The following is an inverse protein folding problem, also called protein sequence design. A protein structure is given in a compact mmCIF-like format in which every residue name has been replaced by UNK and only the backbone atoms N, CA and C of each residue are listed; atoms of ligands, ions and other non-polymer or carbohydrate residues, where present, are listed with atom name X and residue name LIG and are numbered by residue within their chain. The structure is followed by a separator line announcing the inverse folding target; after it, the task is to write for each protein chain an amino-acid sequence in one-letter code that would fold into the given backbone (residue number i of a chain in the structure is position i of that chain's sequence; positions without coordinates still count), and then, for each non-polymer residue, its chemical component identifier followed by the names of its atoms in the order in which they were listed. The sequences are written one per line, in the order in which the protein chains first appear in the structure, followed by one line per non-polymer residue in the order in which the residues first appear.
data_IF_058400143921
#
_entry.id   IF_058400143921
#
_cell.length_a   1.000
_cell.length_b   1.000
_cell.length_c   1.000
_cell.angle_alpha   90.00
_cell.angle_beta   90.00
_cell.angle_gamma   90.00
#
_symmetry.space_group_name_H-M   'P 1'
#
loop_
_entity.id
_entity.type
_entity.pdbx_description
1 polymer ?
#
# COMPACT_ATOMS: atom_id res chain seq x y z
N UNK A 1 -5.53 -11.05 2.79
CA UNK A 1 -5.45 -9.39 2.64
C UNK A 1 -6.56 -8.46 2.64
N UNK A 2 -7.93 -9.05 2.03
CA UNK A 2 -9.51 -8.32 2.23
C UNK A 2 -9.14 -8.12 3.58
N UNK A 3 -9.13 -8.97 4.67
CA UNK A 3 -10.12 -8.44 5.72
C UNK A 3 -9.02 -7.42 6.65
N UNK A 4 -7.58 -7.46 6.70
CA UNK A 4 -6.99 -6.26 6.93
C UNK A 4 -7.11 -5.25 6.35
N UNK A 5 -7.48 -4.87 5.40
CA UNK A 5 -7.79 -3.74 5.16
C UNK A 5 -9.45 -3.16 4.96
N UNK A 6 -10.38 -3.95 5.14
CA UNK A 6 -11.65 -4.06 5.54
C UNK A 6 -11.66 -3.13 7.17
N UNK A 7 -10.85 -4.47 7.74
CA UNK A 7 -10.55 -3.68 9.44
C UNK A 7 -9.76 -2.13 9.59
N UNK A 8 -8.51 -1.97 8.43
CA UNK A 8 -7.95 -0.88 8.46
C UNK A 8 -9.23 0.25 8.10
N UNK A 9 -10.01 0.25 7.68
CA UNK A 9 -10.71 0.95 6.67
C UNK A 9 -12.11 1.46 7.84
N UNK A 10 -12.83 0.82 8.51
CA UNK A 10 -13.70 0.64 9.43
C UNK A 10 -12.93 1.58 10.61
N UNK A 11 -11.80 1.44 11.18
CA UNK A 11 -10.87 2.14 12.37
C UNK A 11 -10.32 3.58 11.49
N UNK A 12 -10.79 3.59 10.42
CA UNK A 12 -9.97 4.89 9.87
C UNK A 12 -11.04 6.02 9.82
N UNK A 13 -12.57 4.95 9.62
CA UNK A 13 -14.09 5.66 9.43
C UNK A 13 -14.15 6.07 11.28
N UNK A 14 -14.03 5.35 11.72
CA UNK A 14 -14.37 5.34 13.26
C UNK A 14 -13.18 6.80 14.14
N UNK A 15 -12.76 6.57 13.36
CA UNK A 15 -11.53 7.76 13.89
C UNK A 15 -11.15 8.77 13.11
N UNK A 16 -12.20 9.03 12.25
CA UNK A 16 -12.05 10.16 10.95
C UNK A 16 -10.65 10.46 11.07
N UNK A 17 -9.82 9.94 10.50
CA UNK A 17 -8.60 9.64 10.36
C UNK A 17 -8.50 10.47 9.28
N UNK A 18 -7.60 11.06 8.77
CA UNK A 18 -7.49 11.74 7.31
C UNK A 18 -6.93 10.50 6.22
N UNK A 19 -5.99 9.43 6.83
CA UNK A 19 -5.57 8.64 5.74
C UNK A 19 -5.17 7.40 6.92
N UNK A 20 -4.67 5.84 5.55
CA UNK A 20 -4.18 5.62 6.33
C UNK A 20 -2.90 4.79 4.80
N UNK A 21 -1.69 4.95 6.28
CA UNK A 21 -0.46 4.79 5.65
C UNK A 21 -0.22 3.45 6.00
N UNK A 22 0.73 2.87 4.84
CA UNK A 22 1.21 1.25 4.33
C UNK A 22 2.53 1.40 4.12
N UNK A 23 2.97 0.58 4.70
CA UNK A 23 4.62 0.20 4.11
C UNK A 23 5.24 -0.34 3.43
N UNK A 24 4.57 -0.36 2.45
CA UNK A 24 4.74 -1.33 0.91
C UNK A 24 6.24 -0.23 -0.03
N UNK A 25 7.00 -1.18 -0.18
CA UNK A 25 8.57 -0.70 -0.59
C UNK A 25 8.63 -1.16 -2.35
N UNK A 26 9.71 -0.53 -2.52
CA UNK A 26 9.92 -0.73 -3.65
C UNK A 26 10.23 -2.20 -4.04
N UNK A 27 10.26 -2.96 -3.35
CA UNK A 27 10.55 -4.78 -3.49
C UNK A 27 8.92 -4.72 -3.73
N UNK A 28 8.17 -4.33 -2.96
CA UNK A 28 6.33 -4.92 -3.54
C UNK A 28 6.25 -4.05 -4.60
N UNK A 29 6.28 -3.26 -5.04
CA UNK A 29 6.64 -2.96 -6.79
C UNK A 29 6.86 -3.96 -7.50
N UNK A 30 8.00 -4.19 -7.66
CA UNK A 30 8.79 -5.20 -8.21
C UNK A 30 8.19 -6.32 -8.34
N UNK A 31 7.65 -6.84 -7.05
CA UNK A 31 6.69 -8.06 -7.04
C UNK A 31 5.58 -8.16 -7.55
N UNK A 32 4.96 -6.89 -7.07
CA UNK A 32 3.37 -6.53 -7.97
C UNK A 32 3.43 -6.67 -9.91
N UNK A 33 4.25 -5.16 -10.21
CA UNK A 33 4.47 -5.45 -11.64
C UNK A 33 5.14 -7.07 -12.19
N UNK A 34 6.46 -8.00 -11.42
CA UNK A 34 6.68 -9.08 -12.16
C UNK A 34 5.15 -10.06 -12.06
N UNK A 35 4.18 -10.10 -10.87
CA UNK A 35 3.35 -11.12 -11.01
C UNK A 35 2.34 -10.86 -12.27
N UNK A 36 2.02 -9.43 -12.32
CA UNK A 36 1.43 -8.95 -13.31
C UNK A 36 1.75 -9.15 -15.04
N UNK A 37 3.02 -8.99 -15.10
CA UNK A 37 3.69 -9.85 -16.16
C UNK A 37 3.41 -11.35 -16.23
N UNK A 38 3.96 -11.86 -15.45
CA UNK A 38 3.19 -13.24 -15.70
C UNK A 38 1.91 -13.53 -16.24
N UNK A 39 1.12 -12.76 -15.34
CA UNK A 39 0.20 -13.33 -15.56
C UNK A 39 -1.01 -12.17 -16.86
N UNK A 40 -0.26 -12.08 -17.93
CA UNK A 40 -0.04 -11.42 -19.06
C UNK A 40 -0.95 -10.57 -19.24
N UNK A 41 -0.60 -9.75 -18.22
CA UNK A 41 -1.60 -8.56 -18.57
C UNK A 41 -0.71 -7.28 -19.51
N UNK A 42 -1.31 -6.65 -20.62
CA UNK A 42 -0.94 -5.83 -21.34
C UNK A 42 -0.07 -4.19 -20.74
N UNK A 43 0.29 -3.56 -21.37
CA UNK A 43 1.16 -2.52 -20.88
C UNK A 43 0.49 -1.78 -19.93
N UNK A 44 -1.15 -1.31 -20.05
CA UNK A 44 -2.13 -1.02 -18.87
C UNK A 44 -1.86 -2.09 -17.63
N UNK A 45 -1.47 -3.21 -17.73
CA UNK A 45 -1.27 -3.60 -16.80
C UNK A 45 0.14 -3.70 -15.71
N UNK A 46 0.98 -3.53 -16.60
CA UNK A 46 2.32 -3.25 -16.10
C UNK A 46 2.29 -1.85 -14.72
N UNK A 47 0.91 -0.86 -14.49
CA UNK A 47 0.99 -0.28 -13.60
C UNK A 47 1.34 -0.62 -12.09
N UNK A 48 2.48 0.05 -11.58
CA UNK A 48 2.52 -0.56 -10.08
C UNK A 48 1.47 -0.32 -9.10
N UNK A 49 2.08 -0.63 -7.84
CA UNK A 49 0.91 -0.06 -6.69
C UNK A 49 1.39 1.85 -6.79
N UNK A 50 0.10 2.50 -6.93
CA UNK A 50 -0.14 3.56 -6.84
C UNK A 50 0.67 4.23 -5.21
N UNK A 51 1.58 5.72 -5.34
CA UNK A 51 2.19 5.89 -4.27
C UNK A 51 0.95 6.37 -3.25
N UNK A 52 -0.18 6.79 -3.80
CA UNK A 52 -1.59 7.19 -3.19
C UNK A 52 -2.96 6.86 -3.97
N UNK A 53 -3.81 6.37 -3.46
CA UNK A 53 -5.32 6.43 -4.19
C UNK A 53 -6.23 6.51 -3.20
N UNK A 54 -7.08 7.22 -3.55
CA UNK A 54 -8.67 7.01 -3.15
C UNK A 54 -9.51 5.14 -3.19
N UNK A 55 -9.86 5.49 -1.81
CA UNK A 55 -11.22 3.85 -1.79
C UNK A 55 -12.06 3.93 -1.20
N UNK A 56 -13.08 3.43 -1.90
CA UNK A 56 -14.41 3.54 -1.11
C UNK A 56 -14.87 2.36 -0.73
N UNK A 57 -14.36 2.01 0.45
CA UNK A 57 -14.88 0.59 1.12
C UNK A 57 -16.51 0.26 1.05
N UNK A 58 -16.60 -1.00 -0.06
CA UNK A 58 -17.70 -1.31 0.59
C UNK A 58 -19.04 -1.38 1.65
N UNK A 59 -18.28 -1.23 2.93
CA UNK A 59 -18.84 -1.04 4.18
C UNK A 59 -18.88 -0.01 4.56
N UNK A 60 -18.31 0.95 4.50
CA UNK A 60 -18.04 2.15 5.04
C UNK A 60 -18.71 3.46 3.62
N UNK A 61 -19.56 4.40 4.13
CA UNK A 61 -20.10 5.82 3.25
C UNK A 61 -18.81 6.37 2.95
N UNK A 62 -17.53 6.09 3.59
CA UNK A 62 -16.43 7.28 3.53
C UNK A 62 -15.69 7.30 2.96
N UNK A 63 -15.17 8.15 1.98
CA UNK A 63 -13.56 7.96 1.16
C UNK A 63 -12.52 7.68 1.90
N UNK A 64 -11.64 6.48 1.94
CA UNK A 64 -10.20 6.61 2.37
C UNK A 64 -9.33 6.54 1.52
N UNK A 65 -8.37 7.85 1.72
CA UNK A 65 -7.10 8.13 1.80
C UNK A 65 -5.93 6.60 1.86
N UNK A 66 -5.52 6.20 0.75
CA UNK A 66 -4.64 5.15 1.03
C UNK A 66 -3.47 5.69 0.57
N UNK A 67 -2.15 5.58 1.40
CA UNK A 67 -0.70 6.50 1.01
C UNK A 67 0.75 5.59 1.24
N UNK A 68 1.46 5.12 0.49
CA UNK A 68 2.98 4.12 0.60
C UNK A 68 3.62 5.29 0.48
N UNK A 69 4.06 5.95 1.57
CA UNK A 69 5.29 6.74 1.78
C UNK A 69 6.43 6.60 1.31
N UNK A 70 6.80 4.85 1.64
CA UNK A 70 8.08 4.68 1.70
C UNK A 70 8.43 3.43 0.59
N UNK A 71 7.47 3.68 -0.69
CA UNK A 71 7.29 3.15 -1.93
C UNK A 71 8.99 2.91 -2.72
N UNK A 72 9.34 4.03 -2.66
CA UNK A 72 10.68 4.59 -3.25
C UNK A 72 11.96 3.87 -2.42
N UNK A 73 11.57 3.33 -1.13
CA UNK A 73 12.83 2.56 -0.42
C UNK A 73 12.74 1.43 -0.68
N UNK A 74 13.74 0.42 -0.50
CA UNK A 74 13.92 -1.11 -0.52
C UNK A 74 14.11 -1.37 0.37
N UNK A 75 13.16 -2.54 0.69
CA UNK A 75 13.22 -3.79 2.06
C UNK A 75 14.64 -3.64 2.58
N UNK A 76 16.05 -3.62 2.05
CA UNK A 76 17.41 -3.31 2.69
C UNK A 76 17.64 -2.16 3.29
N UNK A 77 17.03 -0.89 2.55
CA UNK A 77 17.11 0.47 3.07
C UNK A 77 15.83 0.44 4.83
N UNK A 78 14.61 0.42 4.62
CA UNK A 78 14.01 0.61 5.62
C UNK A 78 14.61 -0.83 6.64
N UNK A 79 15.12 -1.50 6.42
CA UNK A 79 15.55 -2.92 7.62
C UNK A 79 16.97 -1.91 8.41
N UNK A 80 17.89 -1.45 7.23
CA UNK A 80 18.84 -0.92 7.49
C UNK A 80 18.83 0.39 8.68
N UNK A 81 17.90 1.28 8.17
CA UNK A 81 16.83 2.46 9.20
C UNK A 81 16.45 2.09 10.26
N UNK A 82 15.67 1.05 10.67
CA UNK A 82 16.07 0.21 11.83
C UNK A 82 16.35 -0.28 12.81
N UNK A 83 17.83 -0.98 12.04
CA UNK A 83 18.80 -1.68 12.77
C UNK A 83 19.80 -0.34 12.76
N UNK A 84 19.54 0.85 12.43
CA UNK A 84 20.57 1.95 12.95
C UNK A 84 19.90 2.90 14.31
N UNK A 85 18.87 2.34 14.41
CA UNK A 85 17.95 3.37 15.36
C UNK A 85 17.59 2.40 16.06
N UNK A 86 17.82 1.05 16.43
CA UNK A 86 17.93 0.50 17.48
C UNK A 86 15.58 -0.37 17.59
N UNK A 87 15.40 0.08 16.50
CA UNK A 87 14.21 -0.64 16.06
C UNK A 87 13.70 -2.17 15.66
#
# INVERSE_FOLDING_TARGET
RYARYEFLYRTAAEHRAWGIATGHTLDDQAETVLLRVISGTGLSGLSGIAPERMVEPSESPVSVRLFRPILRASRAETGRFCSERGL
#
